data_IF_777526557801
#
_entry.id   IF_777526557801
#
_cell.length_a   1.000
_cell.length_b   1.000
_cell.length_c   1.000
_cell.angle_alpha   90.00
_cell.angle_beta   90.00
_cell.angle_gamma   90.00
#
_symmetry.space_group_name_H-M   'P 1'
#
loop_
_entity.id
_entity.type
_entity.pdbx_description
1 polymer ?
#
# COMPACT_ATOMS: atom_id res chain seq x y z
N UNK A 1 3.37 18.27 8.11
CA UNK A 1 4.45 17.01 8.87
C UNK A 1 4.68 16.15 7.91
N UNK A 2 5.97 16.00 7.48
CA UNK A 2 6.36 14.55 6.84
C UNK A 2 7.08 14.75 5.72
N UNK A 3 7.11 16.07 4.79
CA UNK A 3 7.99 15.95 3.88
C UNK A 3 9.11 15.83 3.27
N UNK A 4 9.98 15.59 4.17
CA UNK A 4 11.45 16.29 4.65
C UNK A 4 11.77 14.53 4.50
N UNK A 5 11.36 13.04 4.94
CA UNK A 5 12.38 11.85 5.05
C UNK A 5 11.72 11.06 3.56
N UNK A 6 12.39 10.27 3.29
CA UNK A 6 12.25 9.00 2.36
C UNK A 6 11.28 8.04 2.99
N UNK A 7 9.97 8.17 2.42
CA UNK A 7 8.53 7.85 2.94
C UNK A 7 8.94 6.68 4.04
N UNK A 8 8.57 6.52 5.20
CA UNK A 8 8.95 5.59 6.26
C UNK A 8 8.53 4.07 5.42
N UNK A 9 8.02 3.96 4.10
CA UNK A 9 7.33 2.02 3.90
C UNK A 9 8.56 2.55 2.92
N UNK A 10 9.15 2.86 1.87
CA UNK A 10 9.88 3.43 1.09
C UNK A 10 11.60 3.14 1.84
N UNK A 11 12.07 3.48 2.50
CA UNK A 11 13.30 3.44 3.48
C UNK A 11 13.24 1.45 3.82
N UNK A 12 11.74 1.15 5.03
CA UNK A 12 11.74 0.00 5.36
C UNK A 12 11.93 -0.89 4.38
N UNK A 13 11.37 -0.72 3.20
CA UNK A 13 11.32 -1.48 2.24
C UNK A 13 12.86 -2.11 1.70
N UNK A 14 13.03 -0.85 1.27
CA UNK A 14 14.51 -0.77 1.09
C UNK A 14 15.73 -1.97 2.06
N UNK A 15 16.00 -1.66 3.04
CA UNK A 15 16.37 -2.37 4.47
C UNK A 15 15.91 -4.02 4.14
N UNK A 16 14.55 -4.13 3.94
CA UNK A 16 14.21 -5.62 4.18
C UNK A 16 13.00 -5.71 2.50
N UNK A 17 14.27 -6.15 1.85
CA UNK A 17 13.08 -6.24 0.94
C UNK A 17 12.13 -7.25 0.38
N UNK A 18 12.09 -8.16 1.10
CA UNK A 18 11.32 -9.43 1.44
C UNK A 18 10.54 -9.76 2.82
N UNK A 19 9.50 -8.49 2.58
CA UNK A 19 8.34 -8.30 3.70
C UNK A 19 6.84 -8.29 3.35
N UNK A 20 6.07 -8.58 4.64
CA UNK A 20 4.64 -8.27 3.97
C UNK A 20 4.45 -6.56 4.47
N UNK A 21 3.43 -6.19 3.66
CA UNK A 21 3.47 -4.56 3.82
C UNK A 21 1.68 -5.01 3.57
N UNK A 22 1.48 -4.36 4.89
CA UNK A 22 -0.38 -4.39 5.09
C UNK A 22 -0.92 -2.30 4.84
N UNK A 23 -1.85 -2.54 4.21
CA UNK A 23 -2.38 -1.26 4.01
C UNK A 23 -3.70 -1.72 4.38
N UNK A 24 -4.01 -0.94 6.07
CA UNK A 24 -5.68 -1.08 6.47
C UNK A 24 -6.54 0.04 5.98
N UNK A 25 -7.67 -0.38 6.08
CA UNK A 25 -8.79 0.37 5.44
C UNK A 25 -8.39 1.17 4.51
N UNK A 26 -7.68 0.82 3.36
CA UNK A 26 -7.58 1.36 2.14
C UNK A 26 -8.50 2.56 1.69
N UNK A 27 -9.79 1.85 2.17
CA UNK A 27 -10.85 2.97 1.02
C UNK A 27 -10.99 4.30 2.07
N UNK A 28 -10.06 4.32 2.42
CA UNK A 28 -10.21 6.09 3.59
C UNK A 28 -9.24 6.34 3.20
N UNK A 29 -7.91 6.13 2.99
CA UNK A 29 -6.80 6.53 2.12
C UNK A 29 -6.78 7.76 1.28
N UNK A 30 -6.55 8.74 1.07
CA UNK A 30 -6.14 9.92 0.18
C UNK A 30 -6.23 9.04 -1.17
N UNK A 31 -6.67 9.95 -2.24
CA UNK A 31 -6.71 8.88 -3.30
C UNK A 31 -5.06 9.49 -3.88
N UNK A 32 -3.56 10.67 -3.91
CA UNK A 32 -2.64 9.51 -3.82
C UNK A 32 -1.75 8.55 -3.30
N UNK A 33 -2.65 8.20 -2.65
CA UNK A 33 -2.60 6.87 -1.60
C UNK A 33 -3.16 5.29 -3.66
N UNK A 34 -3.67 5.45 -3.62
CA UNK A 34 -4.29 4.61 -4.59
C UNK A 34 -3.25 4.74 -5.86
N UNK A 35 -3.03 6.58 -6.81
CA UNK A 35 -2.02 6.55 -7.16
C UNK A 35 -0.53 5.48 -7.05
N UNK A 36 -0.17 5.61 -6.21
CA UNK A 36 0.84 4.94 -5.11
C UNK A 36 0.72 3.58 -5.86
N UNK A 37 -0.15 2.87 -4.96
CA UNK A 37 -0.76 1.47 -5.27
C UNK A 37 -0.74 0.87 -6.42
N UNK A 38 -1.40 1.92 -7.42
CA UNK A 38 -1.66 1.94 -8.81
C UNK A 38 -0.12 1.69 -9.62
N UNK A 39 1.12 2.52 -9.17
CA UNK A 39 2.23 2.19 -9.69
C UNK A 39 3.12 0.99 -9.38
N UNK A 40 2.39 0.85 -8.11
CA UNK A 40 3.09 -0.33 -7.29
C UNK A 40 2.62 -1.55 -7.77
N UNK A 41 1.57 -1.79 -8.34
CA UNK A 41 0.77 -2.96 -8.89
C UNK A 41 1.13 -3.10 -10.20
N UNK A 42 1.71 -2.13 -11.48
CA UNK A 42 2.14 -1.80 -12.46
C UNK A 42 3.57 -2.07 -13.38
N UNK A 43 4.47 -1.33 -12.09
CA UNK A 43 5.49 -1.44 -12.33
C UNK A 43 6.28 -2.20 -11.54
N UNK A 44 5.98 -2.67 -10.38
CA UNK A 44 6.51 -3.12 -9.51
C UNK A 44 7.58 -2.56 -8.31
N UNK A 45 7.24 -1.41 -8.85
CA UNK A 45 8.31 -0.38 -8.03
C UNK A 45 7.09 1.31 -7.41
N UNK A 46 8.18 1.50 -6.89
CA UNK A 46 7.42 3.15 -6.43
C UNK A 46 8.86 4.42 -6.47
N UNK A 47 8.90 5.60 -6.89
CA UNK A 47 9.46 6.38 -6.87
C UNK A 47 9.59 7.65 -5.65
N UNK A 48 10.63 7.68 -4.69
CA UNK A 48 10.58 8.40 -3.66
C UNK A 48 10.31 9.80 -4.13
N UNK A 49 9.66 11.12 -2.85
CA UNK A 49 10.06 12.24 -3.64
C UNK A 49 11.47 13.06 -3.75
N UNK A 50 12.60 12.01 -3.35
CA UNK A 50 13.43 12.24 -3.90
C UNK A 50 14.23 11.82 -4.87
N UNK A 51 13.55 11.14 -5.81
CA UNK A 51 13.98 10.30 -7.11
C UNK A 51 14.41 8.93 -6.79
N UNK A 52 14.66 8.25 -5.40
CA UNK A 52 14.97 7.05 -5.22
C UNK A 52 13.96 6.03 -6.13
N UNK A 53 14.07 4.95 -6.11
CA UNK A 53 13.10 3.78 -6.76
C UNK A 53 13.53 3.14 -5.78
N UNK A 54 12.33 2.12 -5.18
CA UNK A 54 12.82 0.92 -4.31
C UNK A 54 11.76 -0.18 -5.13
N UNK A 55 11.95 -0.96 -4.90
CA UNK A 55 11.18 -2.33 -5.59
C UNK A 55 10.34 -3.19 -4.36
N UNK A 56 9.28 -3.68 -4.59
CA UNK A 56 8.18 -4.37 -4.25
C UNK A 56 7.67 -5.67 -4.68
N UNK A 57 8.71 -6.00 -5.87
CA UNK A 57 8.48 -7.72 -6.34
C UNK A 57 9.15 -8.69 -5.29
N UNK A 58 9.83 -7.91 -4.25
CA UNK A 58 9.41 -9.20 -3.16
C UNK A 58 9.18 -9.31 -1.71
N UNK A 59 8.03 -8.41 -1.62
CA UNK A 59 6.94 -7.87 -1.06
C UNK A 59 6.07 -8.35 -1.16
N UNK A 60 5.05 -9.28 -0.15
CA UNK A 60 3.65 -9.40 -0.51
C UNK A 60 2.74 -8.32 0.11
N UNK A 61 2.03 -7.53 -0.45
CA UNK A 61 1.12 -6.61 -0.35
C UNK A 61 0.07 -6.99 0.46
N UNK A 62 -0.82 -7.24 1.55
CA UNK A 62 -2.07 -7.35 1.87
C UNK A 62 -2.47 -5.71 2.26
N UNK A 63 -4.25 -6.00 1.66
CA UNK A 63 -5.00 -4.60 1.83
C UNK A 63 -6.41 -5.23 2.13
N UNK A 64 -6.89 -4.61 3.24
CA UNK A 64 -8.00 -4.15 4.38
C UNK A 64 -9.15 -3.62 3.00
N UNK A 65 -10.43 -4.09 3.75
CA UNK A 65 -11.25 -2.73 3.28
C UNK A 65 -12.58 -3.19 3.92
N UNK A 66 -13.44 -2.14 4.75
CA UNK A 66 -15.05 -2.30 5.05
C UNK A 66 -15.85 -2.33 4.24
N UNK A 67 -15.51 -1.71 3.02
CA UNK A 67 -16.71 -1.41 1.78
C UNK A 67 -17.36 -2.35 2.11
N UNK A 68 -17.15 -3.89 1.69
CA UNK A 68 -17.98 -4.88 1.63
C UNK A 68 -18.89 -5.83 3.08
N UNK A 69 -18.45 -5.11 4.01
CA UNK A 69 -18.54 -5.58 5.62
C UNK A 69 -19.98 -5.72 5.32
N UNK A 70 -20.89 -5.04 5.01
CA UNK A 70 -22.28 -5.20 5.20
C UNK A 70 -22.83 -6.29 4.37
N UNK A 71 -22.91 -5.91 2.84
CA UNK A 71 -22.62 -7.21 2.33
C UNK A 71 -22.70 -8.45 2.44
N UNK A 72 -21.34 -8.64 2.77
CA UNK A 72 -21.20 -10.15 3.51
C UNK A 72 -21.74 -10.69 4.65
N UNK A 73 -22.12 -9.98 5.60
CA UNK A 73 -23.12 -10.27 6.89
C UNK A 73 -24.49 -10.62 6.18
N UNK A 74 -24.92 -9.71 5.60
CA UNK A 74 -26.60 -10.23 4.57
C UNK A 74 -26.55 -11.40 3.89
N UNK A 75 -24.96 -11.97 2.99
CA UNK A 75 -25.23 -13.35 2.69
C UNK A 75 -25.14 -14.46 3.30
N UNK A 76 -24.48 -14.13 4.74
CA UNK A 76 -24.59 -15.34 5.97
C UNK A 76 -25.88 -15.41 6.32
N UNK A 77 -26.76 -14.19 6.25
CA UNK A 77 -28.09 -14.55 7.39
C UNK A 77 -28.99 -15.10 6.58
N UNK A 78 -28.64 -15.50 5.59
CA UNK A 78 -29.93 -16.84 4.52
C UNK A 78 -29.41 -18.07 4.74
#
# INVERSE_FOLDING_TARGET
IGYEDAGQLTEALRRRPYSIVVFDEVEKAHPEVHNMLLQIMEEGHLSDARGHTVDFRNAIIVMTTNVGAEEIKKQTSL
#
